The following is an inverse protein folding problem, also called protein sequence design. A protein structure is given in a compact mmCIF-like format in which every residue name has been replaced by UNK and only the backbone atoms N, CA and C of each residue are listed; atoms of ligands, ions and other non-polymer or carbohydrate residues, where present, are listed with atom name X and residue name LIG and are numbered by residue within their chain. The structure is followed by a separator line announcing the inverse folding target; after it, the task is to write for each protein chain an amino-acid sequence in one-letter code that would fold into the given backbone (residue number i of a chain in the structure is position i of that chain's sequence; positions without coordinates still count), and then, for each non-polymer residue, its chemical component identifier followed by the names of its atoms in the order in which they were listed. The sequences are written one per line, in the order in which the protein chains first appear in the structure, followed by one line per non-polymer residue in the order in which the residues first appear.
data_IF_993287998060
#
_entry.id   IF_993287998060
#
_cell.length_a   1.000
_cell.length_b   1.000
_cell.length_c   1.000
_cell.angle_alpha   90.00
_cell.angle_beta   90.00
_cell.angle_gamma   90.00
#
_symmetry.space_group_name_H-M   'P 1'
#
loop_
_entity.id
_entity.type
_entity.pdbx_description
1 polymer ?
#
# COMPACT_ATOMS: atom_id res chain seq x y z
N UNK A 1 -11.78 22.06 -7.49
CA UNK A 1 -10.96 22.35 -8.31
C UNK A 1 -9.85 22.10 -8.95
N UNK A 2 -9.85 21.83 -10.33
CA UNK A 2 -9.34 20.81 -10.95
C UNK A 2 -7.55 21.54 -11.05
N UNK A 3 -6.62 20.70 -10.95
CA UNK A 3 -5.19 21.34 -10.42
C UNK A 3 -4.41 20.41 -11.82
N UNK A 4 -3.77 20.87 -12.51
CA UNK A 4 -2.39 20.55 -13.96
C UNK A 4 -1.80 19.76 -13.06
N UNK A 5 -0.92 19.11 -12.53
CA UNK A 5 0.46 18.31 -11.99
C UNK A 5 1.31 18.64 -12.47
N UNK A 6 1.81 18.92 -13.74
CA UNK A 6 2.50 18.94 -14.95
C UNK A 6 2.83 20.86 -14.38
N UNK A 7 1.92 21.75 -14.40
CA UNK A 7 1.89 22.84 -14.01
C UNK A 7 3.02 22.93 -13.15
N UNK A 8 2.76 22.39 -11.84
CA UNK A 8 3.29 22.31 -10.50
C UNK A 8 4.53 22.22 -10.53
N UNK A 9 4.69 20.36 -11.02
CA UNK A 9 6.17 19.89 -10.80
C UNK A 9 7.29 20.22 -11.80
N UNK A 10 6.70 20.94 -13.00
CA UNK A 10 7.66 21.79 -14.09
C UNK A 10 8.37 23.01 -13.50
N UNK A 11 8.44 23.20 -12.64
CA UNK A 11 8.75 24.89 -11.71
C UNK A 11 9.70 24.35 -10.20
N UNK A 12 9.51 23.12 -9.76
CA UNK A 12 10.60 22.64 -9.03
C UNK A 12 11.82 21.72 -9.61
N UNK A 13 12.76 22.24 -9.21
CA UNK A 13 13.72 21.95 -9.49
C UNK A 13 13.74 20.57 -9.08
N UNK A 14 14.39 19.30 -9.05
CA UNK A 14 14.94 18.16 -9.20
C UNK A 14 13.60 17.31 -8.55
N UNK A 15 12.30 18.01 -8.55
CA UNK A 15 11.06 16.78 -8.90
C UNK A 15 10.74 15.68 -9.90
N UNK A 16 10.11 14.50 -9.47
CA UNK A 16 10.44 14.19 -10.56
C UNK A 16 8.91 14.41 -11.49
N UNK A 17 8.82 13.84 -12.59
CA UNK A 17 7.96 14.15 -13.94
C UNK A 17 6.64 14.12 -13.37
N UNK A 18 5.88 14.17 -12.79
CA UNK A 18 3.99 14.03 -12.70
C UNK A 18 3.32 14.89 -13.96
N UNK A 19 2.69 14.08 -14.47
CA UNK A 19 1.48 14.71 -14.63
C UNK A 19 0.01 13.89 -14.67
N UNK A 20 -0.84 14.91 -14.57
CA UNK A 20 -2.05 13.92 -14.40
C UNK A 20 -3.26 15.56 -14.14
N UNK A 21 -4.63 15.22 -14.06
CA UNK A 21 -5.07 16.09 -13.30
C UNK A 21 -5.96 15.44 -12.65
N UNK A 22 -5.37 16.99 -11.25
CA UNK A 22 -5.47 16.53 -9.41
C UNK A 22 -6.74 17.08 -9.28
N UNK A 23 -7.95 16.75 -8.59
CA UNK A 23 -8.78 17.00 -7.73
C UNK A 23 -8.79 17.00 -6.08
N UNK A 24 -9.23 17.64 -5.65
CA UNK A 24 -9.55 16.93 -3.87
C UNK A 24 -10.87 18.08 -3.30
N UNK A 25 -12.01 17.30 -2.56
CA UNK A 25 -12.63 17.73 -1.92
C UNK A 25 -12.98 17.15 -0.36
N UNK A 26 -12.96 18.00 0.46
CA UNK A 26 -12.92 17.72 1.93
C UNK A 26 -13.78 18.63 2.69
N UNK A 27 -14.89 17.68 3.82
CA UNK A 27 -15.76 18.44 4.51
C UNK A 27 -15.21 17.75 5.76
N UNK A 28 -15.02 18.72 6.72
CA UNK A 28 -14.86 18.79 8.12
C UNK A 28 -15.56 19.30 9.16
N UNK A 29 -16.26 18.53 10.18
CA UNK A 29 -16.46 19.28 11.14
C UNK A 29 -16.23 19.12 12.07
N UNK A 30 -15.48 20.25 13.21
CA UNK A 30 -14.63 19.78 14.69
C UNK A 30 -15.47 20.33 15.50
N UNK A 31 -15.75 19.92 16.66
CA UNK A 31 -16.86 19.95 17.92
C UNK A 31 -15.22 20.74 19.26
N UNK A 32 -15.82 20.76 19.96
CA UNK A 32 -14.97 20.77 21.07
C UNK A 32 -14.49 19.29 21.63
N UNK A 33 -15.14 17.93 21.33
CA UNK A 33 -14.98 16.92 21.76
C UNK A 33 -14.65 15.96 20.47
N UNK A 34 -15.14 16.33 19.09
CA UNK A 34 -15.59 15.48 18.04
C UNK A 34 -14.76 15.64 16.84
N UNK A 35 -13.98 15.22 15.97
CA UNK A 35 -13.89 15.07 14.35
C UNK A 35 -14.31 14.38 13.88
N UNK A 36 -15.35 15.10 12.91
CA UNK A 36 -15.64 14.20 11.41
C UNK A 36 -14.69 14.86 10.16
N UNK A 37 -14.65 13.94 9.83
CA UNK A 37 -14.04 14.65 8.27
C UNK A 37 -14.54 13.23 7.22
N UNK A 38 -14.44 13.56 5.80
CA UNK A 38 -14.55 13.27 5.01
C UNK A 38 -13.71 14.07 3.48
N UNK A 39 -13.10 13.38 2.85
CA UNK A 39 -12.00 14.09 1.55
C UNK A 39 -12.06 12.54 0.43
N UNK A 40 -11.82 13.13 -0.49
CA UNK A 40 -11.63 12.56 -1.39
C UNK A 40 -10.62 13.13 -2.38
N UNK A 41 -9.57 12.74 -3.13
CA UNK A 41 -8.49 12.96 -3.90
C UNK A 41 -8.47 12.30 -4.94
N UNK A 42 -8.65 13.01 -6.04
CA UNK A 42 -8.50 12.01 -7.49
C UNK A 42 -7.41 12.68 -8.09
N UNK A 43 -6.72 11.36 -9.37
CA UNK A 43 -5.67 11.78 -9.86
C UNK A 43 -6.79 11.23 -11.21
N UNK A 44 -6.68 12.35 -12.49
CA UNK A 44 -7.36 11.98 -13.90
C UNK A 44 -5.43 11.15 -14.80
N UNK A 45 -5.64 10.43 -15.62
CA UNK A 45 -4.42 9.68 -16.43
C UNK A 45 -3.15 10.51 -14.95
N UNK A 46 -2.81 9.61 -14.16
CA UNK A 46 -1.63 9.85 -13.71
C UNK A 46 -0.59 9.33 -14.76
N UNK A 47 0.70 9.62 -14.66
CA UNK A 47 1.87 9.41 -14.98
C UNK A 47 2.88 9.91 -14.23
N UNK A 48 3.27 9.14 -14.00
CA UNK A 48 4.63 9.47 -13.52
C UNK A 48 6.06 8.77 -13.91
N UNK A 49 7.16 10.28 -14.18
CA UNK A 49 8.46 9.60 -15.16
C UNK A 49 8.20 8.66 -16.44
N UNK A 50 7.40 9.57 -17.19
CA UNK A 50 7.06 8.53 -18.20
C UNK A 50 6.01 7.49 -18.48
N UNK A 51 6.10 6.73 -16.71
CA UNK A 51 5.07 5.26 -16.54
C UNK A 51 3.57 6.03 -16.65
N UNK A 52 2.68 5.18 -17.54
CA UNK A 52 0.95 5.46 -16.68
C UNK A 52 0.95 4.94 -15.56
N UNK A 53 0.12 5.51 -14.61
CA UNK A 53 0.05 4.61 -13.51
C UNK A 53 -1.66 4.47 -13.52
N UNK A 54 -2.53 5.10 -14.06
CA UNK A 54 -3.58 5.40 -14.70
C UNK A 54 -4.76 6.34 -13.86
N UNK A 55 -5.83 6.25 -13.95
CA UNK A 55 -6.43 6.63 -12.95
C UNK A 55 -6.87 6.89 -11.30
N UNK A 56 -6.30 7.38 -10.20
CA UNK A 56 -6.60 7.04 -8.93
C UNK A 56 -7.06 7.54 -8.27
N UNK A 57 -7.83 6.97 -7.11
CA UNK A 57 -8.97 7.77 -6.47
C UNK A 57 -8.86 7.88 -4.81
N UNK A 58 -8.64 8.51 -4.10
CA UNK A 58 -8.47 7.84 -2.59
C UNK A 58 -9.63 8.37 -2.10
N UNK A 59 -10.24 7.95 -1.28
CA UNK A 59 -11.39 8.62 -0.51
C UNK A 59 -10.88 7.74 1.08
N UNK A 60 -11.86 9.00 2.03
CA UNK A 60 -11.06 8.64 2.98
C UNK A 60 -12.57 9.22 4.31
N UNK A 61 -12.92 8.68 5.51
CA UNK A 61 -13.80 9.23 6.31
C UNK A 61 -13.48 9.03 7.67
N UNK A 62 -13.67 9.86 8.40
CA UNK A 62 -13.44 9.95 9.69
C UNK A 62 -14.41 10.36 10.84
N UNK A 63 -15.05 9.61 11.42
CA UNK A 63 -16.22 9.98 12.26
C UNK A 63 -16.16 9.52 13.81
N UNK A 64 -16.91 10.81 14.68
CA UNK A 64 -16.74 10.04 15.81
C UNK A 64 -18.01 9.13 16.36
N UNK A 65 -17.39 8.77 17.38
CA UNK A 65 -18.51 7.37 17.57
C UNK A 65 -19.18 7.82 19.43
N UNK A 66 -19.44 6.60 19.92
CA UNK A 66 -20.07 6.99 21.20
C UNK A 66 -18.53 6.30 21.92
N UNK A 67 -18.54 6.91 23.44
CA UNK A 67 -17.49 6.73 24.43
C UNK A 67 -16.00 6.94 24.06
N UNK A 68 -15.92 8.22 23.15
CA UNK A 68 -14.96 8.40 22.38
C UNK A 68 -13.78 7.52 21.65
N UNK A 69 -14.94 6.64 21.02
CA UNK A 69 -14.58 5.67 19.81
C UNK A 69 -14.18 6.42 18.67
N UNK A 70 -13.67 6.40 17.45
CA UNK A 70 -13.80 6.78 16.64
C UNK A 70 -13.29 5.87 15.00
N UNK A 71 -14.61 6.05 13.97
CA UNK A 71 -14.44 5.11 12.93
C UNK A 71 -13.91 5.67 11.85
N UNK A 72 -12.87 4.77 10.70
CA UNK A 72 -12.23 5.38 10.17
C UNK A 72 -12.73 4.44 8.45
N UNK A 73 -13.16 4.66 7.67
CA UNK A 73 -12.85 4.00 6.48
C UNK A 73 -12.52 4.81 5.15
N UNK A 74 -11.76 3.84 4.66
CA UNK A 74 -10.37 5.09 3.41
C UNK A 74 -11.14 3.40 2.59
N UNK A 75 -10.86 4.14 0.89
CA UNK A 75 -10.53 3.12 -0.12
C UNK A 75 -9.33 3.89 -1.28
N UNK A 76 -9.28 2.89 -2.23
CA UNK A 76 -8.63 3.17 -3.30
C UNK A 76 -9.34 2.67 -4.26
N UNK A 77 -9.39 3.63 -5.40
CA UNK A 77 -9.78 2.98 -6.98
C UNK A 77 -8.81 3.10 -8.02
N UNK A 78 -8.31 2.21 -8.56
CA UNK A 78 -8.02 2.35 -9.71
C UNK A 78 -8.29 1.86 -10.87
N UNK A 79 -8.42 2.97 -11.94
CA UNK A 79 -9.31 3.01 -13.22
C UNK A 79 -10.92 2.49 -12.67
N UNK A 80 -11.23 3.51 -11.59
CA UNK A 80 -12.50 3.11 -11.73
C UNK A 80 -13.29 1.64 -10.96
N UNK A 81 -11.92 0.86 -10.33
CA UNK A 81 -12.22 -0.44 -9.70
C UNK A 81 -11.16 -0.27 -7.97
N UNK A 82 -12.51 -0.53 -7.55
CA UNK A 82 -12.04 -0.19 -6.03
C UNK A 82 -11.15 -1.25 -5.70
N UNK A 83 -9.75 -1.19 -5.22
CA UNK A 83 -8.42 -2.39 -5.02
C UNK A 83 -7.97 -2.09 -3.60
N UNK A 84 -8.12 -1.11 -2.76
CA UNK A 84 -8.21 -1.48 -1.34
C UNK A 84 -9.41 -0.60 -1.17
N UNK A 85 -9.83 -1.58 0.80
CA UNK A 85 -10.93 -0.92 1.43
C UNK A 85 -10.17 -1.19 3.00
N UNK A 86 -10.42 -0.19 3.49
CA UNK A 86 -10.10 -0.20 4.96
C UNK A 86 -11.09 0.11 5.71
N UNK A 87 -11.28 -0.39 6.99
CA UNK A 87 -12.31 -0.20 7.54
C UNK A 87 -11.67 -0.52 8.76
N UNK A 88 -11.76 0.51 9.99
CA UNK A 88 -11.32 0.25 11.08
C UNK A 88 -12.06 1.62 12.08
N UNK A 89 -11.43 1.34 13.60
CA UNK A 89 -12.08 1.92 14.77
C UNK A 89 -10.53 2.21 15.56
N UNK A 90 -10.43 3.56 16.06
CA UNK A 90 -9.66 4.19 17.27
C UNK A 90 -10.14 4.14 18.57
N UNK A 91 -9.94 2.80 19.37
CA UNK A 91 -10.58 3.02 20.85
C UNK A 91 -9.56 3.23 22.15
N UNK A 92 -10.19 4.33 22.86
CA UNK A 92 -9.57 5.41 23.34
C UNK A 92 -9.14 4.33 24.72
N UNK A 93 -8.09 4.46 25.28
CA UNK A 93 -7.65 3.47 26.38
C UNK A 93 -7.48 4.39 27.74
N UNK A 94 -7.86 3.42 28.95
CA UNK A 94 -7.26 4.09 30.41
C UNK A 94 -5.74 4.60 30.19
N UNK A 95 -5.13 4.15 29.42
CA UNK A 95 -3.58 4.64 29.60
C UNK A 95 -3.01 5.56 28.65
N UNK A 96 -4.23 6.19 27.95
CA UNK A 96 -3.45 7.81 27.11
C UNK A 96 -3.21 7.17 25.80
N UNK A 97 -2.81 5.55 25.54
CA UNK A 97 -2.67 5.11 23.93
C UNK A 97 -3.80 4.58 23.25
N UNK A 98 -4.19 5.08 22.45
CA UNK A 98 -5.26 4.23 21.74
C UNK A 98 -5.19 3.45 21.01
N UNK A 99 -6.21 2.52 21.40
CA UNK A 99 -5.93 1.20 20.22
C UNK A 99 -6.29 1.20 19.08
N UNK A 100 -5.69 0.64 17.99
CA UNK A 100 -6.21 0.76 16.52
C UNK A 100 -6.69 -0.74 16.34
N UNK A 101 -7.74 -0.56 15.74
CA UNK A 101 -8.14 -2.04 14.91
C UNK A 101 -8.58 -1.80 13.64
N UNK A 102 -8.39 -1.96 12.75
CA UNK A 102 -8.07 -2.00 11.56
C UNK A 102 -7.95 -3.15 10.41
N UNK A 103 -9.44 -3.22 9.29
CA UNK A 103 -9.60 -4.56 8.52
C UNK A 103 -9.44 -4.00 6.99
N UNK A 104 -8.33 -4.45 6.46
CA UNK A 104 -7.68 -3.76 5.22
C UNK A 104 -8.03 -5.25 3.74
N UNK A 105 -8.42 -4.67 2.71
CA UNK A 105 -9.12 -5.92 1.93
C UNK A 105 -8.23 -5.14 0.80
N UNK A 106 -7.12 -6.39 -0.04
CA UNK A 106 -6.75 -5.58 -1.03
C UNK A 106 -7.74 -6.88 -2.56
N UNK A 107 -8.38 -6.06 -3.25
CA UNK A 107 -8.65 -6.87 -4.47
C UNK A 107 -7.98 -6.35 -5.91
N UNK A 108 -7.04 -7.07 -6.72
CA UNK A 108 -6.10 -7.46 -7.71
C UNK A 108 -5.36 -5.76 -7.73
N UNK A 109 -4.67 -5.94 -6.22
CA UNK A 109 -4.05 -4.68 -6.29
C UNK A 109 -3.01 -4.25 -7.37
N UNK A 110 -3.32 -3.62 -8.18
CA UNK A 110 -1.98 -3.60 -9.18
C UNK A 110 -0.32 -2.96 -8.62
N UNK A 111 0.10 -3.57 -8.34
CA UNK A 111 1.64 -3.54 -7.98
C UNK A 111 2.56 -2.42 -8.61
N UNK A 112 2.34 -2.29 -9.89
CA UNK A 112 2.66 -1.15 -10.81
C UNK A 112 2.96 0.36 -10.09
N UNK A 113 1.40 0.43 -9.24
CA UNK A 113 1.21 1.66 -8.73
C UNK A 113 2.85 1.82 -8.59
N UNK A 114 2.91 0.77 -7.15
CA UNK A 114 4.01 1.03 -5.77
C UNK A 114 5.53 1.46 -6.95
N UNK A 115 5.87 0.97 -8.16
CA UNK A 115 6.88 1.76 -9.33
C UNK A 115 7.26 3.00 -8.93
N UNK A 116 6.09 3.76 -8.68
CA UNK A 116 6.07 5.55 -8.62
C UNK A 116 7.34 5.79 -6.88
N UNK A 117 7.36 4.88 -6.59
CA UNK A 117 8.28 4.84 -4.79
C UNK A 117 9.68 3.91 -5.32
N UNK A 118 9.66 3.81 -6.23
CA UNK A 118 10.81 2.68 -6.13
C UNK A 118 11.53 3.46 -7.40
N UNK A 119 13.05 3.45 -7.50
CA UNK A 119 13.63 4.16 -8.63
C UNK A 119 14.04 3.21 -9.77
N UNK A 120 13.79 3.67 -11.20
CA UNK A 120 13.30 2.83 -12.11
C UNK A 120 14.85 2.13 -12.25
N UNK A 121 15.51 2.79 -11.91
CA UNK A 121 17.12 1.63 -11.70
C UNK A 121 17.22 0.41 -11.34
N UNK A 122 16.55 0.21 -10.10
CA UNK A 122 17.21 -1.02 -9.43
C UNK A 122 15.54 -2.18 -9.82
N UNK A 123 14.40 -1.80 -10.06
CA UNK A 123 13.31 -2.93 -9.93
C UNK A 123 12.27 -2.44 -10.56
N UNK A 124 11.77 -3.02 -11.57
CA UNK A 124 10.17 -2.71 -11.89
C UNK A 124 9.12 -3.84 -11.44
N UNK A 125 8.43 -3.22 -10.93
CA UNK A 125 6.94 -4.05 -9.83
C UNK A 125 6.08 -4.45 -11.43
N UNK A 126 5.36 -5.55 -11.62
CA UNK A 126 4.17 -5.67 -12.30
C UNK A 126 3.72 -6.84 -11.71
N UNK A 127 2.09 -6.81 -12.76
CA UNK A 127 1.28 -8.17 -11.65
C UNK A 127 0.35 -7.52 -10.79
N UNK A 128 -0.64 -7.71 -9.86
CA UNK A 128 -1.29 -8.17 -8.58
C UNK A 128 -1.73 -8.39 -7.52
N UNK A 129 -1.83 -8.25 -6.62
CA UNK A 129 -2.25 -8.37 -5.41
C UNK A 129 -3.56 -8.67 -4.57
N UNK A 130 -3.89 -9.27 -4.35
CA UNK A 130 -4.76 -9.67 -3.41
C UNK A 130 -4.14 -9.95 -2.30
N UNK A 131 -4.93 -9.63 -0.87
CA UNK A 131 -5.20 -10.36 0.71
C UNK A 131 -5.95 -9.49 1.72
N UNK A 132 -6.27 -9.71 2.44
CA UNK A 132 -6.72 -9.30 3.76
C UNK A 132 -6.03 -9.08 5.02
N UNK A 133 -5.56 -8.15 5.93
CA UNK A 133 -4.63 -7.60 6.49
C UNK A 133 -5.58 -7.11 7.57
N UNK A 134 -5.23 -7.57 9.18
CA UNK A 134 -6.14 -6.78 10.25
C UNK A 134 -4.30 -6.11 11.08
N UNK A 135 -4.83 -4.93 11.02
CA UNK A 135 -3.66 -3.68 11.77
C UNK A 135 -4.20 -3.70 12.83
N UNK A 136 -3.55 -4.10 14.41
CA UNK A 136 -4.46 -3.94 15.36
C UNK A 136 -3.08 -3.23 16.56
N UNK A 137 -3.42 -2.71 17.67
CA UNK A 137 -1.84 -2.71 18.84
C UNK A 137 -2.05 -1.15 18.60
N UNK A 138 -1.27 -0.44 19.28
CA UNK A 138 -1.58 0.98 19.17
C UNK A 138 -1.01 1.93 17.75
N UNK A 139 -1.60 3.02 18.00
CA UNK A 139 -0.65 3.58 17.30
C UNK A 139 0.60 4.32 17.18
N UNK A 140 1.31 4.02 17.65
CA UNK A 140 3.11 4.26 17.68
C UNK A 140 3.40 2.85 17.29
N UNK A 141 2.85 1.21 17.33
CA UNK A 141 3.71 0.07 17.30
C UNK A 141 2.01 -0.64 16.83
N UNK A 142 1.68 -0.55 15.87
CA UNK A 142 0.67 -1.17 15.10
C UNK A 142 1.37 -2.46 14.85
N UNK A 143 0.49 -3.48 15.37
CA UNK A 143 0.86 -4.95 14.23
C UNK A 143 -0.40 -5.06 13.46
N UNK A 144 0.65 -5.95 12.56
CA UNK A 144 0.09 -6.53 10.90
C UNK A 144 0.15 -7.57 11.20
N UNK A 145 -1.47 -8.23 10.67
CA UNK A 145 -1.21 -9.63 10.42
C UNK A 145 -2.44 -10.05 9.14
N UNK A 146 -2.28 -10.80 8.39
CA UNK A 146 -3.05 -11.60 7.36
C UNK A 146 -2.11 -12.23 6.25
N UNK A 147 -3.09 -12.37 5.06
CA UNK A 147 -2.04 -13.03 4.21
C UNK A 147 -2.67 -12.41 2.44
N UNK A 148 -1.51 -12.54 2.12
CA UNK A 148 -1.10 -11.67 0.41
C UNK A 148 -0.75 -13.15 -0.17
N UNK A 149 -1.45 -12.86 -1.60
CA UNK A 149 -1.79 -13.41 -2.59
C UNK A 149 -1.02 -12.91 -3.92
N UNK A 150 -0.18 -13.41 -4.11
CA UNK A 150 0.65 -12.81 -5.16
C UNK A 150 0.10 -13.19 -6.73
N UNK A 151 -0.76 -12.61 -7.59
CA UNK A 151 -1.43 -12.84 -8.74
C UNK A 151 -0.26 -12.23 -9.89
N UNK A 152 0.36 -13.36 -10.86
CA UNK A 152 1.14 -12.74 -12.20
C UNK A 152 2.23 -12.29 -11.73
N UNK A 153 2.15 -12.29 -10.32
CA UNK A 153 3.51 -10.49 -9.95
C UNK A 153 4.87 -11.01 -10.36
N UNK A 154 5.39 -10.12 -11.37
CA UNK A 154 6.64 -10.28 -11.44
C UNK A 154 8.13 -8.76 -10.80
N UNK A 155 8.88 -9.30 -11.08
CA UNK A 155 10.07 -8.20 -10.63
C UNK A 155 10.96 -8.04 -11.75
N UNK A 156 11.30 -7.00 -12.66
CA UNK A 156 12.63 -7.02 -13.59
C UNK A 156 13.10 -5.86 -12.83
N UNK A 157 14.90 -6.68 -12.45
CA UNK A 157 15.76 -5.81 -12.60
C UNK A 157 16.46 -5.59 -13.50
N UNK A 158 16.38 -4.28 -13.77
CA UNK A 158 17.15 -3.64 -15.21
C UNK A 158 18.55 -3.62 -14.55
N UNK A 159 19.11 -3.11 -13.64
CA UNK A 159 21.13 -3.80 -13.43
C UNK A 159 21.23 -5.42 -13.97
N UNK A 160 20.61 -6.72 -13.12
CA UNK A 160 20.82 -7.30 -13.52
C UNK A 160 20.62 -8.49 -14.56
N UNK A 161 19.51 -7.61 -15.36
CA UNK A 161 18.29 -7.97 -16.53
C UNK A 161 17.95 -9.47 -16.19
N UNK A 162 17.45 -9.81 -15.37
CA UNK A 162 16.67 -10.66 -14.53
C UNK A 162 15.11 -9.87 -14.80
N UNK A 163 14.54 -10.80 -14.59
CA UNK A 163 12.77 -11.37 -14.43
C UNK A 163 12.29 -12.01 -13.58
N UNK A 164 12.30 -11.63 -12.54
CA UNK A 164 11.87 -12.70 -11.24
C UNK A 164 10.08 -12.83 -11.56
N UNK A 165 9.48 -14.25 -11.55
CA UNK A 165 8.02 -14.61 -11.47
C UNK A 165 7.63 -15.20 -10.09
N UNK A 166 7.13 -15.15 -9.29
CA UNK A 166 6.77 -14.99 -8.26
C UNK A 166 5.67 -16.18 -8.14
N UNK A 167 5.34 -17.33 -7.05
CA UNK A 167 4.42 -18.09 -6.96
C UNK A 167 3.24 -17.31 -6.60
N UNK A 168 2.14 -18.23 -6.73
CA UNK A 168 0.66 -17.40 -6.67
C UNK A 168 0.68 -18.21 -5.10
N UNK A 169 1.11 -19.18 -4.54
CA UNK A 169 0.93 -19.16 -3.26
C UNK A 169 0.72 -18.34 -2.30
N UNK A 170 -0.33 -18.54 -1.00
CA UNK A 170 -0.11 -17.31 0.23
C UNK A 170 1.08 -17.06 0.73
N UNK A 171 1.19 -16.15 1.16
CA UNK A 171 2.68 -15.17 1.89
C UNK A 171 1.65 -14.75 3.09
N UNK A 172 2.34 -15.28 4.01
CA UNK A 172 1.49 -15.14 5.78
C UNK A 172 2.16 -14.08 6.33
N UNK A 173 1.50 -13.03 6.74
CA UNK A 173 1.88 -11.68 7.44
C UNK A 173 1.68 -12.16 8.86
N UNK A 174 2.67 -11.99 9.65
CA UNK A 174 2.26 -12.21 11.43
C UNK A 174 3.29 -11.76 11.91
N UNK A 175 2.70 -10.73 12.62
CA UNK A 175 2.83 -9.79 13.77
C UNK A 175 4.25 -8.53 13.15
N UNK A 176 4.23 -8.18 11.73
CA UNK A 176 4.65 -7.17 10.89
C UNK A 176 6.08 -8.03 10.34
N UNK A 177 5.93 -9.59 10.08
CA UNK A 177 6.83 -10.74 9.35
C UNK A 177 5.98 -10.93 8.34
N UNK A 178 6.94 -10.80 7.13
CA UNK A 178 6.00 -11.52 6.09
C UNK A 178 7.07 -13.07 5.87
N UNK A 179 6.17 -13.98 6.09
CA UNK A 179 6.97 -15.03 5.91
C UNK A 179 6.54 -16.14 5.02
N UNK A 180 7.90 -16.56 4.55
CA UNK A 180 8.29 -17.61 3.18
C UNK A 180 8.30 -19.06 3.69
N UNK A 181 7.75 -19.95 3.41
CA UNK A 181 7.84 -21.13 3.14
C UNK A 181 7.91 -21.90 1.86
N UNK A 182 9.07 -22.38 1.58
CA UNK A 182 9.01 -22.89 0.29
C UNK A 182 8.73 -21.87 -0.86
N UNK A 183 8.82 -20.96 -0.77
CA UNK A 183 8.29 -20.17 -1.90
C UNK A 183 9.11 -19.61 -2.92
N UNK A 184 8.58 -20.60 -4.52
CA UNK A 184 8.91 -20.52 -5.24
C UNK A 184 9.29 -19.08 -6.36
N UNK A 185 10.28 -19.16 -7.00
CA UNK A 185 10.88 -17.70 -7.75
C UNK A 185 11.09 -18.13 -8.72
N UNK A 186 10.61 -17.85 -9.70
CA UNK A 186 10.82 -18.79 -11.20
C UNK A 186 11.58 -17.30 -11.97
N UNK A 187 12.72 -17.71 -12.73
CA UNK A 187 13.39 -16.85 -13.63
C UNK A 187 13.33 -17.47 -15.17
N UNK A 188 14.33 -17.36 -15.67
CA UNK A 188 14.09 -17.19 -17.17
C UNK A 188 14.79 -18.98 -17.81
N UNK A 189 15.14 -19.31 -16.54
CA UNK A 189 15.62 -21.26 -16.07
C UNK A 189 14.46 -21.82 -15.99
N UNK A 190 14.20 -23.20 -16.12
CA UNK A 190 13.04 -23.82 -16.36
C UNK A 190 12.73 -24.29 -14.89
N UNK A 191 13.62 -24.48 -13.77
CA UNK A 191 13.61 -24.94 -12.23
C UNK A 191 13.45 -24.02 -11.69
N UNK A 192 12.41 -23.44 -11.26
CA UNK A 192 12.77 -22.19 -9.74
C UNK A 192 13.86 -22.86 -8.37
N UNK A 193 14.26 -21.34 -8.41
CA UNK A 193 14.73 -21.63 -6.92
C UNK A 193 13.31 -21.17 -5.41
N UNK A 194 13.44 -21.88 -4.58
CA UNK A 194 12.59 -21.44 -3.39
C UNK A 194 13.55 -20.85 -2.37
N UNK A 195 12.31 -20.18 -1.41
CA UNK A 195 13.18 -19.30 -0.14
C UNK A 195 11.78 -19.60 0.67
N UNK A 196 13.20 -19.91 1.74
CA UNK A 196 12.31 -20.16 3.15
C UNK A 196 12.97 -18.58 4.30
N UNK A 197 11.97 -18.27 4.74
CA UNK A 197 12.47 -17.56 5.63
C UNK A 197 11.21 -16.31 6.28
N UNK A 198 11.56 -15.08 6.38
CA UNK A 198 11.07 -14.14 6.93
C UNK A 198 11.43 -12.78 6.62
N UNK A 199 11.21 -11.57 6.08
CA UNK A 199 11.14 -10.16 6.42
C UNK A 199 10.76 -9.93 7.50
N UNK A 200 11.22 -9.23 8.08
CA UNK A 200 11.08 -8.64 9.62
C UNK A 200 10.63 -6.72 9.21
N UNK A 201 9.11 -5.89 9.39
CA UNK A 201 9.01 -4.81 9.13
C UNK A 201 8.70 -3.82 9.99
N UNK A 202 9.10 -4.74 11.77
CA UNK A 202 8.53 -4.46 13.35
C UNK A 202 8.94 -2.89 12.88
N UNK A 203 10.32 -2.62 12.35
CA UNK A 203 11.38 -1.31 12.33
C UNK A 203 11.36 -1.12 10.88
N UNK A 204 10.38 0.06 10.29
CA UNK A 204 9.71 0.16 8.80
C UNK A 204 10.97 1.03 8.54
N UNK A 205 11.61 1.33 9.76
CA UNK A 205 12.62 2.37 9.05
C UNK A 205 14.17 1.63 8.23
N UNK A 206 14.12 0.15 9.03
CA UNK A 206 14.98 -0.58 9.25
C UNK A 206 14.74 -2.14 8.74
N UNK A 207 14.12 -2.55 7.94
CA UNK A 207 13.23 -3.95 7.06
C UNK A 207 14.75 -4.87 7.51
N UNK A 208 14.46 -5.84 7.83
CA UNK A 208 16.09 -7.05 8.00
C UNK A 208 14.61 -8.15 7.90
N UNK A 209 15.84 -9.06 6.76
CA UNK A 209 15.54 -10.11 5.70
C UNK A 209 16.73 -11.22 6.58
N UNK A 210 15.77 -12.79 6.74
CA UNK A 210 16.32 -13.92 7.25
C UNK A 210 15.85 -14.56 6.33
N UNK A 211 16.48 -15.04 5.05
CA UNK A 211 16.18 -15.26 3.80
C UNK A 211 17.06 -16.46 3.46
N UNK A 212 16.73 -18.05 3.50
CA UNK A 212 17.33 -19.05 3.06
C UNK A 212 16.69 -19.27 1.45
N UNK A 213 17.92 -19.55 0.78
CA UNK A 213 17.76 -19.93 -0.96
C UNK A 213 17.72 -21.39 -0.86
N UNK A 214 16.96 -21.80 -1.15
CA UNK A 214 16.77 -23.65 -1.57
C UNK A 214 17.23 -23.92 -3.00
#
# INVERSE_FOLDING_TARGET
RRIRLDEITSVLPYFPEITGLFSAEAHYIQTEKDLQLSAEASIDELTYERQRIGDVTLGATWLPGEQGKQYLNAYLNHDKVEVLVADGKLLPTSTGKDSLEVNTTLEHFPLHIANVFIPDELVTLAGDMDGELSITGSTEQPLINGELILDSVSVLSRQYGANFLFDNRPVQLKNNRLIFDKFAIYTTGKNPFTIDGYVDFRDMSRPMANLNLL
#
